data_IF_968750097605
#
_entry.id   IF_968750097605
#
_cell.length_a   1.000
_cell.length_b   1.000
_cell.length_c   1.000
_cell.angle_alpha   90.00
_cell.angle_beta   90.00
_cell.angle_gamma   90.00
#
_symmetry.space_group_name_H-M   'P 1'
#
loop_
_entity.id
_entity.type
_entity.pdbx_description
1 polymer ?
#
# COMPACT_ATOMS: atom_id res chain seq x y z
N UNK A 1 88.61 -11.24 -13.40
CA UNK A 1 87.57 -11.05 -14.55
C UNK A 1 86.75 -11.82 -14.67
N UNK A 2 85.53 -11.40 -14.89
CA UNK A 2 84.00 -11.91 -14.77
C UNK A 2 82.71 -11.43 -13.80
N UNK A 3 82.13 -10.56 -14.21
CA UNK A 3 80.78 -9.89 -13.44
C UNK A 3 79.78 -11.21 -13.16
N UNK A 4 79.11 -10.84 -11.88
CA UNK A 4 77.88 -11.67 -12.42
C UNK A 4 76.83 -11.08 -11.03
N UNK A 5 76.26 -9.49 -11.38
CA UNK A 5 74.83 -9.50 -10.93
C UNK A 5 74.67 -9.11 -9.83
N UNK A 6 74.36 -7.95 -9.51
CA UNK A 6 73.16 -7.65 -8.58
C UNK A 6 71.61 -7.85 -8.68
N UNK A 7 71.29 -8.84 -7.59
CA UNK A 7 69.81 -9.06 -7.55
C UNK A 7 69.46 -7.92 -7.26
N UNK A 8 68.85 -6.96 -7.64
CA UNK A 8 68.06 -6.21 -7.36
C UNK A 8 66.69 -6.40 -6.50
N UNK A 9 66.61 -5.55 -5.15
CA UNK A 9 65.78 -6.07 -4.26
C UNK A 9 64.23 -5.37 -4.38
N UNK A 10 64.51 -5.04 -5.64
CA UNK A 10 62.57 -4.75 -6.31
C UNK A 10 62.17 -5.83 -6.70
N UNK A 11 62.60 -7.00 -7.04
CA UNK A 11 61.90 -8.43 -7.68
C UNK A 11 61.03 -9.04 -6.15
N UNK A 12 61.55 -8.40 -4.57
CA UNK A 12 60.87 -9.50 -3.35
C UNK A 12 59.41 -8.52 -2.81
N UNK A 13 59.22 -7.35 -3.51
CA UNK A 13 58.08 -6.65 -3.34
C UNK A 13 57.01 -6.55 -3.94
N UNK A 14 57.46 -7.43 -5.76
CA UNK A 14 56.38 -7.70 -6.25
C UNK A 14 55.49 -9.25 -6.36
N UNK A 15 56.10 -9.98 -5.54
CA UNK A 15 55.70 -11.18 -4.97
C UNK A 15 54.39 -11.17 -4.29
N UNK A 16 54.70 -9.63 -3.12
CA UNK A 16 53.86 -9.82 -1.92
C UNK A 16 52.76 -8.78 -2.37
N UNK A 17 52.27 -8.04 -3.57
CA UNK A 17 50.68 -7.96 -4.22
C UNK A 17 50.00 -8.69 -5.22
N UNK A 18 50.38 -9.72 -5.45
CA UNK A 18 49.89 -11.01 -6.44
C UNK A 18 48.81 -11.97 -5.32
N UNK A 19 48.85 -12.20 -4.18
CA UNK A 19 47.72 -12.77 -3.97
C UNK A 19 47.24 -12.11 -2.59
N UNK A 20 46.23 -10.76 -3.39
CA UNK A 20 44.96 -10.92 -2.90
C UNK A 20 44.20 -11.08 -3.83
N UNK A 21 44.47 -12.54 -3.81
CA UNK A 21 42.75 -13.28 -4.71
C UNK A 21 42.35 -13.35 -3.48
N UNK A 22 40.70 -12.41 -3.51
CA UNK A 22 39.45 -12.45 -2.82
C UNK A 22 39.37 -13.59 -3.37
N UNK A 23 39.32 -14.93 -2.29
CA UNK A 23 39.14 -15.86 -2.34
C UNK A 23 37.23 -15.51 -2.28
N UNK A 24 36.78 -14.95 -2.96
CA UNK A 24 34.96 -15.08 -3.07
C UNK A 24 34.52 -16.75 -3.36
N UNK A 25 34.86 -17.26 -1.90
CA UNK A 25 34.48 -18.39 -1.42
C UNK A 25 32.78 -18.35 -1.41
N UNK A 26 32.52 -19.14 -1.92
CA UNK A 26 30.60 -19.51 -1.87
C UNK A 26 30.50 -19.60 -0.82
N UNK A 27 29.65 -18.74 -0.19
CA UNK A 27 28.91 -18.45 1.32
C UNK A 27 28.35 -20.01 1.67
N UNK A 28 29.46 -20.25 2.70
CA UNK A 28 28.79 -21.81 3.19
C UNK A 28 26.88 -21.58 3.59
N UNK A 29 26.27 -22.79 2.86
CA UNK A 29 25.05 -22.63 3.25
C UNK A 29 24.31 -23.20 4.21
N UNK A 30 25.28 -23.87 5.37
CA UNK A 30 25.03 -23.90 6.91
C UNK A 30 25.32 -22.58 7.20
N UNK A 31 26.07 -21.45 7.04
CA UNK A 31 26.15 -20.16 7.55
C UNK A 31 25.60 -18.81 7.12
N UNK A 32 24.62 -19.95 5.95
CA UNK A 32 24.02 -18.49 5.24
C UNK A 32 22.61 -18.00 5.40
N UNK A 33 22.62 -16.42 6.84
CA UNK A 33 21.73 -15.84 7.24
C UNK A 33 20.65 -15.50 6.21
N UNK A 34 19.63 -16.17 6.82
CA UNK A 34 18.34 -15.95 5.86
C UNK A 34 17.87 -14.12 5.64
N UNK A 35 18.17 -13.57 6.08
CA UNK A 35 18.35 -12.01 5.88
C UNK A 35 19.52 -11.49 4.97
N UNK A 36 20.65 -12.36 3.99
CA UNK A 36 21.42 -12.58 3.44
C UNK A 36 20.66 -12.83 1.85
N UNK A 37 20.26 -14.23 2.57
CA UNK A 37 19.43 -14.84 1.28
C UNK A 37 18.17 -14.34 0.01
N UNK A 38 19.33 -14.33 -1.13
CA UNK A 38 18.88 -13.55 -2.56
C UNK A 38 18.74 -14.24 -3.68
N UNK A 39 18.07 -15.00 -3.67
CA UNK A 39 17.54 -16.18 -4.80
C UNK A 39 17.49 -15.35 -6.33
N UNK A 40 17.97 -15.94 -7.28
CA UNK A 40 18.22 -15.28 -8.46
C UNK A 40 17.06 -16.62 -9.04
N UNK A 41 16.06 -15.75 -9.82
CA UNK A 41 15.44 -17.39 -10.78
C UNK A 41 16.46 -17.24 -11.88
N UNK A 42 16.59 -18.96 -12.21
CA UNK A 42 17.45 -19.60 -13.07
C UNK A 42 16.45 -20.31 -14.16
N UNK A 43 15.49 -19.69 -14.16
CA UNK A 43 14.18 -20.54 -14.91
C UNK A 43 14.18 -19.98 -16.71
N UNK A 44 14.48 -20.22 -17.59
CA UNK A 44 14.47 -19.46 -19.02
C UNK A 44 13.41 -19.24 -19.52
N UNK A 45 12.44 -18.50 -19.13
CA UNK A 45 11.32 -18.04 -18.86
C UNK A 45 10.63 -16.79 -19.17
N UNK A 46 9.98 -16.64 -20.76
CA UNK A 46 9.60 -15.40 -21.04
C UNK A 46 9.25 -14.20 -19.41
N UNK A 47 10.04 -13.00 -19.80
CA UNK A 47 10.00 -11.89 -18.74
C UNK A 47 9.45 -10.61 -19.61
N UNK A 48 8.28 -10.09 -19.37
CA UNK A 48 7.53 -8.90 -19.55
C UNK A 48 8.15 -7.69 -19.26
N UNK A 49 8.32 -6.35 -19.42
CA UNK A 49 8.35 -4.99 -19.23
C UNK A 49 7.35 -4.20 -19.41
N UNK A 50 6.34 -4.41 -18.34
CA UNK A 50 5.37 -3.29 -18.67
C UNK A 50 5.47 -1.90 -18.66
N UNK A 51 5.95 -0.63 -19.36
CA UNK A 51 6.67 0.23 -19.39
C UNK A 51 5.47 1.36 -19.02
N UNK A 52 4.20 1.26 -19.56
CA UNK A 52 2.81 1.98 -19.08
C UNK A 52 1.91 1.24 -18.95
N UNK A 53 1.10 1.03 -18.32
CA UNK A 53 -0.19 0.75 -18.03
C UNK A 53 -1.26 0.44 -19.53
N UNK A 54 -2.12 -0.87 -19.26
CA UNK A 54 -2.84 -1.41 -20.40
C UNK A 54 -3.95 -0.02 -20.42
N UNK A 55 -4.30 0.57 -19.59
CA UNK A 55 -5.59 1.50 -19.62
C UNK A 55 -4.69 2.90 -18.54
N UNK A 56 -5.39 4.12 -19.00
CA UNK A 56 -5.43 4.98 -18.10
C UNK A 56 -5.69 4.44 -16.72
N UNK A 57 -4.86 4.96 -15.42
CA UNK A 57 -4.95 4.75 -14.02
C UNK A 57 -5.63 5.59 -13.12
N UNK A 58 -6.73 5.61 -12.81
CA UNK A 58 -6.32 6.27 -10.96
C UNK A 58 -6.03 5.73 -9.82
N UNK A 59 -4.88 5.97 -9.75
CA UNK A 59 -4.54 5.53 -8.09
C UNK A 59 -5.18 5.81 -7.40
N UNK A 60 -6.17 5.07 -6.55
CA UNK A 60 -6.80 5.38 -5.34
C UNK A 60 -6.29 5.14 -3.80
N UNK A 61 -4.88 5.29 -4.28
CA UNK A 61 -4.31 5.44 -2.73
C UNK A 61 -2.73 5.32 -2.60
N UNK A 62 -2.71 7.04 -2.73
CA UNK A 62 -1.32 7.42 -1.90
C UNK A 62 -1.03 8.60 -1.02
N UNK A 63 -0.18 8.74 -0.88
CA UNK A 63 0.29 10.02 0.35
C UNK A 63 0.69 11.54 -0.68
N UNK A 64 0.71 12.31 0.49
CA UNK A 64 1.39 13.55 -0.15
C UNK A 64 3.65 13.23 0.03
N UNK A 65 3.39 12.62 -0.74
CA UNK A 65 4.98 12.08 -0.79
C UNK A 65 5.86 13.33 -1.29
N UNK A 66 5.69 13.87 -2.56
CA UNK A 66 5.90 15.34 -3.13
C UNK A 66 5.91 16.35 -2.33
N UNK A 67 6.61 17.29 -1.81
CA UNK A 67 6.79 18.28 -0.73
C UNK A 67 7.49 19.57 -1.59
N UNK A 68 7.02 19.31 -2.75
CA UNK A 68 7.26 20.66 -3.23
C UNK A 68 6.53 20.98 -4.57
N UNK A 69 6.62 21.96 -5.30
CA UNK A 69 6.18 21.61 -6.61
C UNK A 69 7.14 21.17 -7.53
N UNK A 70 8.09 21.47 -7.46
CA UNK A 70 9.43 20.42 -8.34
C UNK A 70 8.99 19.55 -8.41
N UNK A 71 8.85 18.57 -7.31
CA UNK A 71 8.90 17.16 -7.19
C UNK A 71 7.32 16.43 -7.66
N UNK A 72 6.64 17.37 -7.34
CA UNK A 72 4.80 17.04 -7.62
C UNK A 72 4.87 17.54 -9.66
N UNK A 73 6.07 18.17 -9.95
CA UNK A 73 6.02 18.31 -11.94
C UNK A 73 7.16 17.13 -11.85
N UNK A 74 7.42 16.52 -11.42
CA UNK A 74 8.53 15.19 -11.61
C UNK A 74 7.71 14.31 -11.35
N UNK A 75 6.70 14.40 -10.64
CA UNK A 75 5.67 12.96 -10.52
C UNK A 75 4.83 13.23 -11.64
N UNK A 76 4.23 14.43 -11.87
CA UNK A 76 4.05 14.49 -12.62
C UNK A 76 4.13 13.70 -14.42
N UNK A 77 5.31 14.22 -13.96
CA UNK A 77 5.89 13.17 -15.62
C UNK A 77 6.27 11.52 -15.61
N UNK A 78 6.49 11.16 -14.37
CA UNK A 78 6.43 9.97 -13.76
C UNK A 78 5.10 9.19 -14.09
N UNK A 79 3.69 9.69 -13.87
CA UNK A 79 2.40 9.70 -14.08
C UNK A 79 2.03 9.60 -15.85
N UNK A 80 2.67 10.59 -16.56
CA UNK A 80 2.65 10.51 -17.76
C UNK A 80 3.40 9.03 -18.47
N UNK A 81 4.59 9.15 -18.32
CA UNK A 81 5.35 7.85 -18.39
C UNK A 81 4.78 6.55 -18.13
N UNK A 82 3.92 6.24 -17.18
CA UNK A 82 3.48 5.26 -16.79
C UNK A 82 2.26 4.66 -16.85
N UNK A 83 1.42 5.83 -17.39
CA UNK A 83 -0.04 5.66 -17.86
C UNK A 83 -0.63 6.05 -16.87
N UNK A 84 -0.82 6.96 -15.67
CA UNK A 84 -1.50 7.55 -14.81
C UNK A 84 -1.92 8.60 -15.07
N UNK A 85 -3.37 8.43 -14.85
CA UNK A 85 -4.22 9.61 -15.11
C UNK A 85 -4.15 10.62 -13.89
N UNK A 86 -4.66 10.13 -12.60
CA UNK A 86 -4.72 10.69 -11.71
C UNK A 86 -4.31 9.99 -10.05
N UNK A 87 -3.92 10.58 -9.31
CA UNK A 87 -3.46 10.21 -8.03
C UNK A 87 -4.93 10.47 -6.73
N UNK A 88 -4.83 10.00 -5.80
CA UNK A 88 -5.96 10.25 -5.01
C UNK A 88 -4.69 10.75 -3.51
N UNK A 89 -4.60 11.19 -3.67
CA UNK A 89 -3.90 11.93 -2.03
C UNK A 89 -4.24 11.98 -0.73
N UNK A 90 -4.31 10.65 -0.04
CA UNK A 90 -5.27 10.58 1.11
C UNK A 90 -4.07 11.02 2.07
N UNK A 91 -4.55 12.41 2.53
CA UNK A 91 -3.41 13.15 3.67
C UNK A 91 -3.05 13.26 4.59
N UNK A 92 -4.42 12.24 5.53
CA UNK A 92 -4.61 11.72 6.55
C UNK A 92 -4.12 13.26 7.41
N UNK A 93 -4.81 14.29 6.92
CA UNK A 93 -4.59 15.39 7.83
C UNK A 93 -5.99 16.29 7.72
N UNK A 94 -6.23 16.95 8.90
CA UNK A 94 -7.10 18.31 8.94
C UNK A 94 -6.40 19.29 8.95
N UNK A 95 -7.28 20.56 9.51
CA UNK A 95 -6.81 21.92 9.84
C UNK A 95 -5.48 22.25 9.11
N UNK A 96 -4.78 23.55 9.32
CA UNK A 96 -3.64 24.17 8.68
C UNK A 96 -3.08 22.78 7.92
N UNK A 97 -2.26 21.79 8.76
CA UNK A 97 -1.81 20.73 7.31
C UNK A 97 -2.00 20.74 6.58
N UNK A 98 -3.57 19.99 6.15
CA UNK A 98 -4.30 19.83 5.54
C UNK A 98 -4.50 21.13 4.63
N UNK A 99 -4.82 22.08 5.07
CA UNK A 99 -4.77 23.43 4.43
C UNK A 99 -3.49 23.31 3.27
N UNK A 100 -2.39 23.21 3.78
CA UNK A 100 -1.12 23.33 3.47
C UNK A 100 -0.92 22.00 2.37
N UNK A 101 -1.53 21.08 2.27
CA UNK A 101 -1.32 20.24 1.08
C UNK A 101 -2.29 20.67 0.12
N UNK A 102 -3.21 21.05 0.54
CA UNK A 102 -3.87 20.97 -0.43
C UNK A 102 -3.63 22.62 -1.08
N UNK A 103 -3.33 23.34 -0.92
CA UNK A 103 -2.57 24.58 -1.86
C UNK A 103 -1.53 24.02 -2.31
N UNK A 104 -0.27 23.13 -2.12
CA UNK A 104 0.19 22.88 -3.12
C UNK A 104 -0.54 21.96 -3.45
N UNK A 105 -1.18 20.85 -3.72
CA UNK A 105 -1.58 19.82 -4.90
C UNK A 105 -2.83 20.05 -5.58
N UNK A 106 -3.24 21.02 -5.02
CA UNK A 106 -4.83 21.50 -5.49
C UNK A 106 -4.35 22.35 -7.12
N UNK A 107 -3.06 22.74 -7.40
CA UNK A 107 -2.82 23.74 -8.56
C UNK A 107 -2.82 22.56 -9.74
N UNK A 108 -2.67 21.16 -8.75
CA UNK A 108 -2.71 20.65 -10.10
C UNK A 108 -3.87 19.34 -9.98
N UNK A 109 -4.88 19.87 -9.69
CA UNK A 109 -6.22 19.38 -9.26
C UNK A 109 -6.97 18.03 -11.00
N UNK A 110 -6.29 18.24 -11.81
CA UNK A 110 -6.31 17.45 -12.65
C UNK A 110 -5.64 16.16 -13.11
N UNK A 111 -4.53 16.28 -12.20
CA UNK A 111 -3.62 14.87 -12.09
C UNK A 111 -3.67 14.35 -10.56
N UNK A 112 -3.87 15.28 -9.42
CA UNK A 112 -4.42 15.17 -8.04
C UNK A 112 -5.71 15.19 -7.55
N UNK A 113 -6.28 14.69 -6.19
CA UNK A 113 -7.45 14.92 -5.40
C UNK A 113 -6.66 14.35 -4.26
N UNK A 114 -7.34 15.66 -3.55
CA UNK A 114 -6.66 15.53 -1.89
C UNK A 114 -8.28 15.20 -0.99
N UNK A 115 -7.98 14.00 -0.21
CA UNK A 115 -8.83 13.32 0.84
C UNK A 115 -8.18 14.13 1.87
N UNK A 116 -9.48 14.09 3.15
CA UNK A 116 -8.80 14.83 4.07
C UNK A 116 -8.70 13.44 5.50
N UNK A 117 -8.10 13.76 6.32
CA UNK A 117 -8.23 13.24 7.50
C UNK A 117 -9.27 13.09 8.16
N UNK A 118 -9.56 12.49 9.44
CA UNK A 118 -10.41 13.16 10.66
C UNK A 118 -9.64 13.58 12.15
N UNK A 119 -10.43 14.81 12.30
CA UNK A 119 -9.71 15.49 13.57
C UNK A 119 -10.40 14.18 15.12
N UNK A 120 -9.17 13.88 15.49
CA UNK A 120 -9.82 12.71 16.85
C UNK A 120 -9.65 13.81 18.17
N UNK A 121 -9.35 15.14 17.90
CA UNK A 121 -8.68 15.81 19.44
C UNK A 121 -9.97 15.42 20.65
N UNK A 122 -10.95 15.88 20.10
CA UNK A 122 -11.83 15.45 21.47
C UNK A 122 -12.48 14.58 21.52
N UNK A 123 -11.72 13.31 20.78
CA UNK A 123 -13.13 12.03 20.94
C UNK A 123 -13.51 11.74 21.93
N UNK A 124 -13.07 11.46 23.39
CA UNK A 124 -13.62 11.77 24.61
C UNK A 124 -14.35 13.02 25.19
N UNK A 125 -15.07 13.54 24.30
CA UNK A 125 -16.08 14.47 24.77
C UNK A 125 -17.12 14.50 24.16
N UNK A 126 -18.66 15.03 24.58
CA UNK A 126 -19.84 15.06 23.67
C UNK A 126 -19.79 15.94 22.49
N UNK A 127 -18.75 16.68 22.63
CA UNK A 127 -19.07 17.49 21.07
C UNK A 127 -18.27 16.66 20.45
N UNK A 128 -17.34 15.98 20.36
CA UNK A 128 -16.51 15.34 19.12
C UNK A 128 -17.51 15.50 18.27
N UNK A 129 -18.94 13.88 17.67
CA UNK A 129 -19.45 14.09 16.83
C UNK A 129 -19.83 15.31 15.80
N UNK A 130 -20.07 16.41 16.82
CA UNK A 130 -20.60 17.51 15.94
C UNK A 130 -19.12 18.62 15.70
N UNK A 131 -18.60 18.37 16.71
CA UNK A 131 -16.26 19.18 15.98
C UNK A 131 -15.72 18.45 14.50
N UNK A 132 -15.78 17.16 14.87
CA UNK A 132 -15.50 16.05 13.58
C UNK A 132 -16.26 16.90 12.33
N UNK A 133 -17.94 16.56 12.55
CA UNK A 133 -18.66 17.01 11.53
C UNK A 133 -18.41 18.50 10.80
N UNK A 134 -18.15 19.48 11.77
CA UNK A 134 -17.66 20.86 11.64
C UNK A 134 -16.03 20.88 10.75
N UNK A 135 -15.46 20.32 10.86
CA UNK A 135 -13.91 19.70 10.39
C UNK A 135 -13.68 19.53 9.00
N UNK A 136 -14.78 18.07 8.65
CA UNK A 136 -15.30 17.82 7.77
C UNK A 136 -16.04 18.57 6.47
N UNK A 137 -16.53 19.60 6.91
CA UNK A 137 -17.50 20.47 6.08
C UNK A 137 -16.45 21.72 5.88
N UNK A 138 -15.56 21.96 6.63
CA UNK A 138 -14.40 23.06 5.99
C UNK A 138 -13.53 22.48 5.37
N UNK A 139 -13.10 21.42 5.23
CA UNK A 139 -12.27 20.20 4.69
C UNK A 139 -13.12 20.39 2.73
N UNK A 140 -14.17 19.59 3.27
CA UNK A 140 -14.57 19.69 1.90
C UNK A 140 -14.71 21.27 1.04
N UNK A 141 -15.24 22.63 1.99
CA UNK A 141 -15.25 23.35 1.52
C UNK A 141 -13.97 24.07 0.67
N UNK A 142 -12.39 23.45 1.33
CA UNK A 142 -11.67 24.09 0.70
C UNK A 142 -11.07 22.66 0.05
N UNK A 143 -11.87 22.05 -0.66
CA UNK A 143 -11.65 21.25 -1.63
C UNK A 143 -11.62 19.84 -1.07
N UNK A 144 -11.43 18.72 -0.31
CA UNK A 144 -11.34 17.31 -0.27
C UNK A 144 -12.75 16.79 -0.57
N UNK A 145 -12.24 15.77 -1.22
CA UNK A 145 -13.28 15.12 -1.99
C UNK A 145 -13.24 13.52 -1.36
N UNK A 146 -12.92 13.31 -0.50
CA UNK A 146 -12.89 11.85 0.34
C UNK A 146 -12.21 12.07 1.75
N UNK A 147 -12.12 11.15 2.44
CA UNK A 147 -11.53 11.24 3.91
C UNK A 147 -10.55 9.92 3.94
N UNK A 148 -9.47 9.83 4.10
CA UNK A 148 -8.52 9.06 4.19
C UNK A 148 -7.04 9.32 4.48
N UNK A 149 -6.25 8.73 4.64
CA UNK A 149 -6.52 7.43 5.26
C UNK A 149 -6.41 7.29 6.45
N UNK A 150 -8.01 6.47 6.92
CA UNK A 150 -7.93 6.45 8.52
C UNK A 150 -7.28 5.20 8.82
N UNK A 151 -6.53 4.91 10.20
CA UNK A 151 -6.18 3.50 10.58
C UNK A 151 -6.38 3.25 11.73
N UNK A 152 -6.26 1.79 11.81
CA UNK A 152 -6.84 1.06 13.01
C UNK A 152 -5.85 0.12 13.09
N UNK A 153 -5.23 -0.13 14.13
CA UNK A 153 -3.89 -1.26 14.13
C UNK A 153 -3.90 -2.05 15.31
N UNK A 154 -5.27 -2.01 16.05
CA UNK A 154 -5.90 -3.31 17.44
C UNK A 154 -6.15 -2.44 18.38
N UNK A 155 -5.27 -1.03 18.18
CA UNK A 155 -5.72 0.03 19.49
C UNK A 155 -7.10 1.41 19.58
N UNK A 156 -7.36 1.22 18.08
CA UNK A 156 -8.22 2.28 17.94
C UNK A 156 -7.36 3.47 16.81
N UNK A 157 -8.16 4.22 16.16
CA UNK A 157 -7.98 4.90 14.83
C UNK A 157 -6.79 5.81 15.37
N UNK A 158 -5.97 6.17 14.39
CA UNK A 158 -4.67 7.04 14.89
C UNK A 158 -3.85 7.90 13.64
N UNK A 159 -3.88 7.91 12.02
CA UNK A 159 -3.37 7.68 11.07
C UNK A 159 -3.62 9.48 11.04
N UNK A 160 -4.92 9.72 11.42
CA UNK A 160 -5.08 11.27 10.53
C UNK A 160 -5.06 12.38 11.47
N UNK A 161 -4.07 13.55 11.46
CA UNK A 161 -3.51 14.43 12.61
C UNK A 161 -5.04 15.36 12.32
N UNK A 162 -5.30 16.47 13.29
CA UNK A 162 -4.95 16.03 14.59
C UNK A 162 -5.87 15.18 15.82
N UNK A 163 -4.58 14.72 15.93
CA UNK A 163 -5.01 13.49 17.04
C UNK A 163 -5.46 13.51 18.62
N UNK A 164 -5.98 13.21 19.62
CA UNK A 164 -6.20 11.99 19.82
C UNK A 164 -7.13 11.08 19.53
N UNK A 165 -6.81 9.34 18.82
CA UNK A 165 -7.28 8.70 19.38
C UNK A 165 -6.29 7.28 19.33
N UNK A 166 -6.60 5.83 20.05
CA UNK A 166 -6.79 5.08 20.49
C UNK A 166 -7.46 4.16 21.22
N UNK A 167 -8.10 4.71 21.44
CA UNK A 167 -9.41 3.82 22.21
C UNK A 167 -11.05 4.12 21.04
N UNK A 168 -11.04 4.43 19.97
CA UNK A 168 -11.94 4.41 19.61
C UNK A 168 -11.47 3.59 18.46
N UNK A 169 -12.60 2.94 17.46
CA UNK A 169 -12.62 2.08 16.89
C UNK A 169 -13.03 2.37 15.25
N UNK A 170 -13.33 2.15 14.20
CA UNK A 170 -14.32 2.18 12.79
C UNK A 170 -15.01 2.52 13.32
N UNK A 171 -15.92 1.28 14.16
CA UNK A 171 -17.61 1.07 14.29
C UNK A 171 -17.96 2.12 15.88
N UNK A 172 -17.45 2.54 15.71
CA UNK A 172 -17.95 3.62 17.20
C UNK A 172 -18.66 4.56 17.41
N UNK A 173 -19.88 4.49 17.74
CA UNK A 173 -21.20 4.84 17.59
C UNK A 173 -20.89 6.48 17.58
N UNK A 174 -19.87 6.91 17.81
CA UNK A 174 -19.56 8.36 17.94
C UNK A 174 -19.23 8.63 16.73
N UNK A 175 -18.80 8.13 15.51
CA UNK A 175 -18.20 8.40 14.48
C UNK A 175 -19.84 8.15 13.41
N UNK A 176 -20.79 7.50 14.01
CA UNK A 176 -22.10 7.69 12.94
C UNK A 176 -22.25 9.27 13.03
N UNK A 177 -22.37 10.05 13.28
CA UNK A 177 -22.84 11.19 12.45
C UNK A 177 -21.69 11.85 11.89
N UNK A 178 -20.52 11.77 11.33
CA UNK A 178 -19.25 11.61 11.09
C UNK A 178 -19.65 11.10 9.50
N UNK A 179 -20.29 10.07 9.49
CA UNK A 179 -20.12 8.96 8.37
C UNK A 179 -21.66 9.33 7.43
N UNK A 180 -22.08 9.47 8.58
CA UNK A 180 -23.61 10.30 8.07
C UNK A 180 -23.03 11.18 6.95
N UNK A 181 -22.37 12.48 7.17
CA UNK A 181 -22.12 12.84 6.78
C UNK A 181 -21.71 13.40 5.51
N UNK A 182 -20.38 12.12 5.89
CA UNK A 182 -19.49 11.80 4.39
C UNK A 182 -20.68 11.29 3.33
N UNK A 183 -21.75 10.50 3.46
CA UNK A 183 -22.37 10.62 2.88
C UNK A 183 -23.45 11.79 2.31
N UNK A 184 -23.89 12.45 2.74
CA UNK A 184 -24.60 14.03 2.06
C UNK A 184 -23.71 14.24 1.81
N UNK A 185 -22.06 14.69 1.87
CA UNK A 185 -21.09 15.26 0.90
C UNK A 185 -20.34 14.55 -0.31
N UNK A 186 -21.24 13.23 0.12
CA UNK A 186 -20.75 12.82 -0.77
C UNK A 186 -18.95 12.52 -0.84
N UNK A 187 -18.47 12.02 0.12
CA UNK A 187 -17.15 11.66 0.49
C UNK A 187 -16.62 10.09 0.66
N UNK A 188 -16.27 9.64 -0.15
CA UNK A 188 -16.21 7.70 0.21
C UNK A 188 -14.91 8.02 1.45
N UNK A 189 -14.66 6.92 2.01
CA UNK A 189 -13.75 6.83 3.42
C UNK A 189 -12.86 5.72 3.12
N UNK A 190 -11.27 6.18 2.86
CA UNK A 190 -10.65 5.18 3.05
C UNK A 190 -9.53 4.32 4.08
N UNK A 191 -10.17 3.35 4.86
CA UNK A 191 -9.93 3.20 6.10
C UNK A 191 -8.60 1.80 6.00
N UNK A 192 -7.80 1.91 6.82
CA UNK A 192 -7.05 0.94 7.31
C UNK A 192 -6.84 0.21 8.11
N UNK A 193 -7.36 -1.16 8.28
CA UNK A 193 -7.81 -2.18 9.21
C UNK A 193 -6.56 -2.83 9.76
N UNK A 194 -6.04 -3.72 10.26
CA UNK A 194 -5.10 -4.51 10.89
C UNK A 194 -3.91 -4.52 9.92
N UNK A 195 -3.04 -5.48 10.42
CA UNK A 195 -1.89 -5.68 9.29
C UNK A 195 -1.89 -7.27 8.86
N UNK A 196 -0.96 -7.55 7.69
CA UNK A 196 -0.91 -9.13 7.30
C UNK A 196 -0.80 -9.90 8.42
N UNK A 197 -1.48 -11.04 7.75
CA UNK A 197 -1.49 -11.87 8.76
C UNK A 197 -0.17 -12.65 10.14
N UNK A 198 0.82 -12.89 8.46
CA UNK A 198 2.28 -12.87 9.45
C UNK A 198 2.49 -12.12 10.24
N UNK A 199 2.21 -11.10 10.67
CA UNK A 199 2.53 -10.01 11.83
C UNK A 199 1.75 -10.50 13.44
N UNK A 200 0.89 -10.73 12.87
CA UNK A 200 -0.06 -11.88 13.98
C UNK A 200 0.61 -13.57 14.20
N UNK A 201 1.26 -13.81 13.36
CA UNK A 201 2.07 -15.57 13.45
C UNK A 201 3.37 -15.54 13.71
N UNK A 202 3.44 -16.51 14.57
CA UNK A 202 4.79 -17.12 15.64
C UNK A 202 5.92 -16.42 14.58
N UNK A 203 6.86 -15.63 15.00
CA UNK A 203 7.96 -15.54 14.83
C UNK A 203 9.13 -16.00 14.35
N UNK A 204 8.92 -17.46 14.19
CA UNK A 204 9.44 -18.60 13.77
C UNK A 204 9.81 -18.89 12.80
N UNK A 205 10.78 -20.10 12.26
CA UNK A 205 11.17 -20.82 11.00
C UNK A 205 9.74 -21.21 9.96
N UNK A 206 8.02 -21.49 10.75
CA UNK A 206 6.92 -21.73 9.86
C UNK A 206 6.41 -20.74 9.15
N UNK A 207 6.82 -19.68 10.02
CA UNK A 207 5.97 -17.96 8.98
C UNK A 207 6.93 -17.55 7.66
N UNK A 208 6.31 -17.33 6.50
CA UNK A 208 6.93 -17.31 5.41
C UNK A 208 7.02 -16.07 5.41
N UNK A 209 6.29 -15.30 5.97
CA UNK A 209 6.46 -13.76 5.90
C UNK A 209 7.61 -13.57 6.45
N UNK A 210 8.38 -14.34 7.36
CA UNK A 210 8.77 -13.97 8.64
C UNK A 210 10.08 -12.42 8.48
N UNK A 211 10.44 -11.88 7.34
CA UNK A 211 11.49 -11.17 7.54
C UNK A 211 10.58 -9.77 7.33
N UNK A 212 9.78 -9.96 7.31
CA UNK A 212 8.58 -8.02 6.65
C UNK A 212 8.05 -8.62 8.22
N UNK A 213 7.21 -9.72 8.87
CA UNK A 213 6.69 -10.09 9.96
C UNK A 213 7.50 -9.85 11.62
N UNK A 214 8.86 -9.86 11.14
CA UNK A 214 9.54 -9.62 12.19
C UNK A 214 9.80 -8.11 12.90
N UNK A 215 9.84 -7.35 11.75
CA UNK A 215 10.25 -5.55 11.75
C UNK A 215 8.55 -5.25 12.72
N UNK A 216 7.52 -5.81 11.63
CA UNK A 216 5.94 -5.22 12.01
C UNK A 216 5.14 -5.91 12.98
N UNK A 217 6.20 -6.89 13.52
CA UNK A 217 5.29 -7.95 14.70
C UNK A 217 4.48 -7.42 15.27
N UNK A 218 2.80 -8.13 15.69
CA UNK A 218 1.81 -7.74 16.45
C UNK A 218 1.95 -8.12 17.52
N UNK A 219 2.16 -6.86 19.17
CA UNK A 219 2.01 -7.78 19.98
C UNK A 219 0.68 -8.05 20.59
N UNK A 220 0.17 -9.03 20.72
CA UNK A 220 -1.32 -9.01 21.17
C UNK A 220 -1.63 -9.06 23.25
N UNK A 221 -0.19 -9.36 23.21
CA UNK A 221 -0.36 -9.13 25.17
C UNK A 221 -0.56 -7.96 25.60
N UNK A 222 -0.39 -6.44 24.56
CA UNK A 222 -1.02 -5.12 24.86
C UNK A 222 -2.30 -5.44 25.70
N UNK A 223 -2.70 -5.09 26.50
CA UNK A 223 -4.16 -4.68 27.44
C UNK A 223 -4.97 -3.71 25.81
N UNK A 224 -6.22 -4.63 26.14
CA UNK A 224 -6.66 -3.91 25.01
C UNK A 224 -6.82 -3.77 23.37
N UNK A 225 -5.89 -4.26 22.73
CA UNK A 225 -5.49 -4.61 21.55
C UNK A 225 -6.46 -5.90 20.93
N UNK A 226 -7.12 -5.49 19.43
CA UNK A 226 -7.58 -5.92 18.69
C UNK A 226 -7.32 -6.88 17.72
N UNK A 227 -7.08 -7.75 18.12
CA UNK A 227 -6.51 -8.96 16.97
C UNK A 227 -6.97 -8.90 15.36
N UNK A 228 -6.53 -9.33 13.94
CA UNK A 228 -7.21 -9.25 13.16
C UNK A 228 -8.35 -9.45 12.46
N UNK A 229 -8.67 -10.09 13.26
CA UNK A 229 -10.46 -11.08 13.15
C UNK A 229 -11.19 -9.66 13.51
N UNK A 230 -11.12 -9.28 14.81
CA UNK A 230 -11.68 -8.41 15.59
C UNK A 230 -11.98 -6.94 14.91
N UNK A 231 -10.35 -6.13 14.55
CA UNK A 231 -10.62 -4.97 13.67
C UNK A 231 -10.92 -5.48 12.21
N UNK A 232 -11.14 -6.54 11.78
CA UNK A 232 -12.08 -6.56 10.51
C UNK A 232 -13.35 -6.63 10.71
N UNK A 233 -13.71 -7.01 11.92
CA UNK A 233 -15.25 -7.40 12.56
C UNK A 233 -15.65 -5.29 12.68
N UNK A 234 -14.54 -4.48 13.36
CA UNK A 234 -14.98 -3.16 13.62
C UNK A 234 -15.35 -2.68 11.95
N UNK A 235 -14.34 -2.87 10.95
CA UNK A 235 -14.58 -2.53 9.63
C UNK A 235 -16.28 -2.63 9.32
N UNK A 236 -16.19 -4.02 9.54
CA UNK A 236 -17.72 -4.61 8.86
C UNK A 236 -18.86 -4.11 9.20
N UNK A 237 -18.85 -3.80 10.93
CA UNK A 237 -20.21 -3.11 11.52
C UNK A 237 -20.19 -1.32 11.05
N UNK A 238 -18.90 -1.04 10.86
CA UNK A 238 -19.25 0.81 10.43
C UNK A 238 -19.82 0.29 9.40
N UNK A 239 -18.89 -0.38 8.33
CA UNK A 239 -20.03 -0.63 6.68
C UNK A 239 -21.26 -0.63 6.77
N UNK A 240 -21.87 -1.89 7.39
CA UNK A 240 -23.12 -2.36 7.50
C UNK A 240 -24.16 -0.85 8.02
N UNK A 241 -23.45 -0.56 9.07
CA UNK A 241 -24.40 0.43 9.72
C UNK A 241 -24.48 2.05 9.16
N UNK A 242 -23.84 2.13 8.14
CA UNK A 242 -23.37 3.02 7.11
C UNK A 242 -24.00 2.99 5.64
N UNK A 243 -24.90 2.02 5.30
CA UNK A 243 -24.93 1.97 4.12
C UNK A 243 -25.19 3.01 2.56
N UNK A 244 -25.08 4.22 3.11
CA UNK A 244 -25.04 5.51 2.49
C UNK A 244 -23.49 6.07 2.04
N UNK A 245 -23.07 5.62 2.84
CA UNK A 245 -21.09 5.84 3.41
C UNK A 245 -20.20 5.00 2.49
N UNK A 246 -20.00 5.50 0.99
CA UNK A 246 -18.88 4.26 0.16
C UNK A 246 -17.72 4.17 1.42
N UNK A 247 -17.19 2.77 1.51
CA UNK A 247 -16.00 2.61 2.36
C UNK A 247 -15.13 1.65 1.06
N UNK A 248 -13.38 2.36 1.77
CA UNK A 248 -12.43 1.83 0.93
C UNK A 248 -11.73 0.82 1.73
N UNK A 249 -11.64 -0.19 1.65
CA UNK A 249 -10.75 -0.90 2.43
C UNK A 249 -9.31 -0.86 1.99
N UNK A 250 -8.61 -0.21 2.56
CA UNK A 250 -7.20 -0.29 1.76
C UNK A 250 -6.37 -1.56 1.94
N UNK A 251 -5.57 -2.12 1.23
CA UNK A 251 -4.84 -3.22 1.33
C UNK A 251 -5.35 -4.39 1.64
N UNK A 252 -6.71 -4.40 0.96
CA UNK A 252 -7.60 -5.80 1.01
C UNK A 252 -8.11 -6.16 2.23
N UNK A 253 -8.44 -5.13 3.47
CA UNK A 253 -8.58 -4.69 4.79
C UNK A 253 -7.35 -5.95 5.47
N UNK A 254 -6.21 -6.20 4.96
CA UNK A 254 -5.41 -6.80 4.82
C UNK A 254 -6.08 -8.52 5.12
N UNK A 255 -6.87 -8.71 4.77
CA UNK A 255 -7.60 -10.57 4.30
C UNK A 255 -7.04 -10.93 2.97
N UNK A 256 -6.04 -10.65 2.55
CA UNK A 256 -5.24 -11.03 1.13
C UNK A 256 -4.97 -12.40 1.64
N UNK A 257 -4.85 -13.07 2.65
CA UNK A 257 -4.09 -14.21 3.13
C UNK A 257 -5.95 -15.07 3.52
N UNK A 258 -7.37 -14.27 3.86
CA UNK A 258 -8.60 -15.09 3.40
C UNK A 258 -9.25 -14.17 2.44
N UNK A 259 -9.13 -14.13 1.13
CA UNK A 259 -10.27 -13.90 0.16
C UNK A 259 -11.59 -14.67 0.75
N UNK A 260 -11.85 -15.26 0.82
CA UNK A 260 -13.11 -15.74 1.05
C UNK A 260 -14.27 -14.93 1.86
N UNK A 261 -13.03 -14.24 2.62
CA UNK A 261 -13.75 -13.33 4.07
C UNK A 261 -14.06 -12.33 3.18
N UNK A 262 -13.17 -11.78 2.39
CA UNK A 262 -13.19 -10.35 1.77
C UNK A 262 -13.79 -10.54 0.64
N UNK A 263 -14.21 -11.04 -0.01
CA UNK A 263 -15.39 -12.02 -1.06
C UNK A 263 -16.95 -12.00 -0.53
N UNK A 264 -16.91 -12.38 1.21
CA UNK A 264 -18.06 -12.38 1.38
C UNK A 264 -18.59 -11.07 1.78
N UNK A 265 -17.91 -10.29 2.45
CA UNK A 265 -17.97 -8.76 2.39
C UNK A 265 -18.37 -8.10 1.41
N UNK A 266 -17.67 -7.87 -0.12
CA UNK A 266 -18.15 -7.54 -1.09
C UNK A 266 -19.18 -8.27 -2.09
N UNK A 267 -19.58 -9.39 -1.66
CA UNK A 267 -21.16 -9.52 -2.26
C UNK A 267 -21.86 -9.02 -0.76
N UNK A 268 -21.72 -8.76 0.14
CA UNK A 268 -23.04 -8.74 1.16
C UNK A 268 -23.20 -7.11 1.25
N UNK A 269 -22.15 -5.79 0.99
CA UNK A 269 -22.20 -4.65 1.35
C UNK A 269 -22.52 -4.07 -0.20
N UNK A 270 -23.23 -3.58 -0.39
CA UNK A 270 -23.03 -2.43 -1.97
C UNK A 270 -22.36 -1.06 -2.06
N UNK A 271 -22.19 -0.50 -0.52
CA UNK A 271 -20.91 0.55 -0.51
C UNK A 271 -19.26 0.18 -0.21
N UNK A 272 -19.25 -0.78 0.27
CA UNK A 272 -17.50 -1.54 0.49
C UNK A 272 -17.11 -1.79 -0.83
N UNK A 273 -16.03 -1.22 -0.91
CA UNK A 273 -14.88 -1.25 -1.62
C UNK A 273 -13.70 -1.78 -1.35
N UNK A 274 -12.49 -2.45 -1.92
CA UNK A 274 -11.10 -2.40 -1.53
C UNK A 274 -10.18 -2.70 -2.66
N UNK A 275 -9.22 -1.59 -2.32
CA UNK A 275 -7.67 -1.74 -3.41
C UNK A 275 -6.62 -2.97 -2.80
N UNK A 276 -5.50 -2.83 -3.57
CA UNK A 276 -4.32 -3.88 -3.07
C UNK A 276 -3.15 -3.44 -2.61
N UNK A 277 -3.24 -1.63 -2.47
CA UNK A 277 -1.99 -0.88 -2.43
C UNK A 277 -1.26 -1.62 -1.50
N UNK A 278 0.09 -1.75 -1.60
CA UNK A 278 1.44 -2.47 -0.59
C UNK A 278 1.30 -4.05 -0.55
N UNK A 279 -0.30 -4.47 -0.64
CA UNK A 279 -0.28 -6.05 -0.76
C UNK A 279 0.20 -7.17 -1.96
N UNK A 280 0.87 -6.50 -3.26
CA UNK A 280 1.15 -6.77 -4.10
C UNK A 280 1.87 -8.06 -4.17
N UNK A 281 2.97 -7.93 -3.35
CA UNK A 281 3.86 -9.02 -3.30
C UNK A 281 3.30 -10.52 -2.05
N UNK A 282 2.67 -10.16 -1.24
CA UNK A 282 1.85 -11.15 -0.50
C UNK A 282 1.03 -11.48 -1.56
N UNK A 283 0.05 -11.03 -2.52
CA UNK A 283 -0.97 -11.23 -3.23
C UNK A 283 -0.32 -12.23 -4.92
N UNK A 284 0.44 -12.13 -4.88
CA UNK A 284 1.51 -12.67 -6.02
C UNK A 284 1.99 -14.08 -5.98
N UNK A 285 1.84 -14.20 -4.70
CA UNK A 285 2.18 -15.78 -4.68
C UNK A 285 0.80 -16.93 -4.84
N UNK A 286 0.08 -16.30 -4.86
CA UNK A 286 -1.30 -17.22 -5.33
C UNK A 286 -1.79 -16.63 -6.45
N UNK A 287 -1.55 -16.09 -8.22
CA UNK A 287 -2.12 -15.34 -8.95
C UNK A 287 -2.94 -16.45 -9.34
N UNK A 288 -3.17 -17.67 -9.93
CA UNK A 288 -4.28 -18.54 -10.25
C UNK A 288 -5.92 -18.03 -9.09
N UNK A 289 -5.90 -18.10 -7.99
CA UNK A 289 -6.74 -17.93 -7.32
C UNK A 289 -6.78 -16.18 -7.06
N UNK A 290 -6.07 -15.76 -7.12
CA UNK A 290 -5.88 -13.92 -7.22
C UNK A 290 -6.82 -13.64 -8.76
N UNK A 291 -6.32 -14.23 -9.89
CA UNK A 291 -6.88 -13.89 -11.25
C UNK A 291 -8.58 -14.00 -10.97
N UNK A 292 -9.01 -15.67 -10.65
CA UNK A 292 -10.60 -15.48 -9.94
C UNK A 292 -11.02 -14.74 -9.60
N UNK A 293 -10.54 -14.47 -8.13
CA UNK A 293 -10.66 -13.15 -7.16
C UNK A 293 -11.31 -12.19 -7.75
N UNK A 294 -10.09 -11.34 -9.05
CA UNK A 294 -10.41 -10.42 -9.31
C UNK A 294 -11.42 -10.68 -10.29
N UNK A 295 -11.64 -11.46 -11.01
CA UNK A 295 -12.58 -11.99 -11.82
C UNK A 295 -13.69 -11.63 -11.32
N UNK A 296 -14.40 -12.30 -10.36
CA UNK A 296 -15.59 -12.54 -9.36
C UNK A 296 -16.25 -11.20 -8.88
N UNK A 297 -15.07 -10.65 -8.66
CA UNK A 297 -14.95 -9.53 -7.87
C UNK A 297 -14.75 -8.15 -8.84
N UNK A 298 -14.62 -7.78 -9.76
CA UNK A 298 -13.98 -6.95 -10.70
C UNK A 298 -14.69 -5.66 -11.15
N UNK A 299 -15.98 -5.22 -10.00
CA UNK A 299 -16.82 -3.74 -9.97
C UNK A 299 -16.34 -3.25 -8.73
N UNK A 300 -15.86 -4.09 -7.52
CA UNK A 300 -15.52 -3.38 -6.63
C UNK A 300 -14.49 -3.67 -5.96
N UNK A 301 -13.15 -3.79 -6.64
CA UNK A 301 -12.03 -3.80 -6.51
C UNK A 301 -11.30 -2.76 -7.32
N UNK A 302 -10.16 -2.23 -6.54
CA UNK A 302 -9.41 -0.67 -6.99
C UNK A 302 -8.34 -0.50 -7.42
N UNK A 303 -7.86 -0.19 -8.00
CA UNK A 303 -5.88 0.39 -7.75
C UNK A 303 -5.41 1.13 -7.21
N UNK A 304 -4.73 0.99 -6.33
CA UNK A 304 -4.04 1.70 -5.37
C UNK A 304 -2.25 1.28 -5.47
N UNK A 305 -1.77 2.50 -4.15
CA UNK A 305 -0.55 1.97 -4.79
C UNK A 305 0.52 1.75 -3.21
N UNK A 306 0.06 3.21 -2.83
CA UNK A 306 0.88 3.20 -1.19
C UNK A 306 2.51 2.73 -1.07
N UNK A 307 2.74 2.93 -2.26
CA UNK A 307 4.49 2.48 -1.94
C UNK A 307 5.62 3.59 -2.61
N UNK A 308 4.91 5.16 -2.48
CA UNK A 308 6.09 6.09 -2.93
C UNK A 308 5.46 6.34 -4.70
N UNK A 309 6.45 7.04 -5.62
CA UNK A 309 6.04 7.13 -6.87
C UNK A 309 7.11 6.81 -7.79
N UNK A 310 8.05 6.01 -7.41
CA UNK A 310 8.67 5.93 -8.50
C UNK A 310 8.62 4.63 -9.67
N UNK A 311 9.05 5.00 -11.14
CA UNK A 311 8.66 4.36 -12.03
C UNK A 311 9.08 3.04 -12.05
N UNK A 312 9.58 2.25 -11.50
CA UNK A 312 10.06 1.26 -10.91
C UNK A 312 8.99 0.65 -10.52
N UNK A 313 8.30 1.39 -9.32
CA UNK A 313 7.14 0.53 -8.86
C UNK A 313 5.64 0.28 -8.99
N UNK A 314 5.49 1.47 -10.15
CA UNK A 314 4.61 1.64 -11.06
C UNK A 314 4.80 0.23 -11.97
N UNK A 315 5.90 -0.16 -12.70
CA UNK A 315 5.88 -0.83 -13.61
C UNK A 315 5.32 -2.27 -12.78
N UNK A 316 6.43 -2.43 -11.45
CA UNK A 316 6.05 -3.65 -10.92
C UNK A 316 4.90 -3.92 -10.64
N UNK A 317 4.14 -3.11 -10.09
CA UNK A 317 2.22 -3.26 -10.16
C UNK A 317 1.95 -4.00 -11.41
N UNK A 318 1.70 -3.19 -12.68
CA UNK A 318 1.65 -3.59 -13.72
C UNK A 318 1.94 -5.01 -13.95
N UNK A 319 2.97 -5.33 -13.97
CA UNK A 319 3.70 -7.18 -14.54
C UNK A 319 3.19 -7.48 -13.51
N UNK A 320 3.17 -7.61 -12.05
CA UNK A 320 1.57 -8.19 -11.29
C UNK A 320 0.42 -8.31 -11.95
N UNK A 321 -0.16 -7.31 -12.20
CA UNK A 321 -1.50 -7.30 -12.40
C UNK A 321 -2.02 -8.02 -13.86
N UNK A 322 -1.14 -7.53 -15.09
CA UNK A 322 -1.25 -7.96 -16.36
C UNK A 322 -0.96 -8.92 -16.88
N UNK A 323 0.62 -9.33 -16.41
CA UNK A 323 1.27 -10.46 -17.32
C UNK A 323 0.74 -12.00 -16.16
N UNK A 324 1.30 -12.48 -16.91
CA UNK A 324 1.24 -14.20 -17.52
C UNK A 324 3.18 -14.62 -16.90
N UNK A 325 3.84 -13.32 -16.11
CA UNK A 325 5.61 -13.88 -16.09
C UNK A 325 5.15 -14.73 -14.65
N UNK A 326 5.98 -15.78 -14.43
CA UNK A 326 6.04 -16.54 -13.24
C UNK A 326 7.68 -16.27 -12.25
N UNK A 327 7.53 -16.43 -11.44
CA UNK A 327 8.97 -16.89 -10.72
C UNK A 327 10.28 -15.55 -10.77
N UNK A 328 9.31 -14.38 -10.74
CA UNK A 328 10.63 -13.67 -10.30
C UNK A 328 10.51 -13.05 -8.79
N UNK A 329 11.34 -12.06 -8.56
CA UNK A 329 12.27 -11.52 -6.93
C UNK A 329 12.29 -10.24 -7.42
N UNK A 330 11.43 -9.31 -6.28
CA UNK A 330 11.82 -7.99 -5.80
C UNK A 330 11.75 -7.69 -4.43
N UNK A 331 13.02 -8.51 -3.82
CA UNK A 331 13.05 -8.56 -2.75
C UNK A 331 13.19 -6.98 -1.85
N UNK A 332 14.38 -6.56 -2.37
CA UNK A 332 14.34 -4.98 -2.16
C UNK A 332 13.94 -3.40 -2.34
N UNK A 333 12.36 -4.10 -2.64
CA UNK A 333 11.06 -3.83 -2.77
C UNK A 333 10.45 -3.75 -1.89
N UNK A 334 10.02 -5.12 -1.49
CA UNK A 334 8.77 -5.39 -0.61
C UNK A 334 9.35 -6.43 0.64
N UNK A 335 10.79 -6.29 0.75
CA UNK A 335 11.27 -7.45 2.10
C UNK A 335 10.76 -8.70 2.01
N UNK A 336 10.44 -9.31 0.80
CA UNK A 336 9.50 -11.23 1.04
C UNK A 336 11.03 -11.61 0.47
N UNK A 337 10.74 -13.29 0.40
CA UNK A 337 11.77 -13.97 -0.09
C UNK A 337 11.29 -14.89 -1.19
N UNK A 338 10.21 -14.72 -1.06
CA UNK A 338 9.00 -16.02 -1.84
C UNK A 338 9.40 -15.34 -3.39
N UNK A 339 8.78 -15.80 -4.90
CA UNK A 339 8.88 -15.59 -5.78
C UNK A 339 7.38 -14.88 -5.64
N UNK A 340 7.20 -13.89 -7.07
CA UNK A 340 6.28 -13.23 -7.54
C UNK A 340 6.05 -13.73 -8.83
N UNK A 341 4.71 -13.47 -9.26
CA UNK A 341 3.97 -14.05 -10.09
C UNK A 341 3.11 -13.01 -10.53
N UNK A 342 2.66 -12.87 -11.86
CA UNK A 342 1.86 -12.17 -12.48
C UNK A 342 0.48 -12.87 -12.55
N UNK A 343 -1.14 -12.18 -12.45
CA UNK A 343 -2.05 -12.53 -12.45
C UNK A 343 -2.84 -13.20 -13.59
N UNK A 344 -1.94 -12.38 -14.69
CA UNK A 344 -2.80 -11.92 -16.01
C UNK A 344 -3.96 -11.71 -15.84
N UNK A 345 -4.49 -10.46 -15.39
CA UNK A 345 -5.64 -10.01 -15.72
C UNK A 345 -6.31 -10.11 -17.17
N UNK A 346 -7.72 -10.52 -17.47
CA UNK A 346 -8.44 -10.61 -18.61
C UNK A 346 -8.16 -8.42 -18.72
N UNK A 347 -8.06 -7.86 -19.94
CA UNK A 347 -7.98 -6.60 -20.13
C UNK A 347 -9.39 -6.05 -19.80
N UNK A 348 -10.74 -6.36 -20.08
CA UNK A 348 -12.00 -6.11 -19.27
C UNK A 348 -11.78 -6.04 -17.77
N UNK A 349 -11.19 -6.76 -17.32
CA UNK A 349 -10.81 -6.93 -15.88
C UNK A 349 -9.95 -5.67 -15.50
N UNK A 350 -8.72 -5.66 -15.88
CA UNK A 350 -7.96 -4.43 -15.93
C UNK A 350 -8.83 -3.19 -16.20
N UNK A 351 -9.06 -2.70 -17.71
CA UNK A 351 -10.05 -1.26 -17.71
C UNK A 351 -10.94 -1.10 -16.11
N UNK A 352 -11.24 -1.81 -15.47
CA UNK A 352 -12.29 -1.69 -14.21
C UNK A 352 -11.21 -1.50 -13.20
N UNK A 353 -10.56 -1.89 -12.81
CA UNK A 353 -9.69 -1.95 -11.55
C UNK A 353 -9.26 -0.55 -12.12
N UNK A 354 -8.42 -0.10 -13.20
CA UNK A 354 -7.65 0.85 -13.10
C UNK A 354 -7.98 2.29 -13.62
N UNK A 355 -9.62 1.80 -13.78
CA UNK A 355 -10.17 3.27 -14.10
C UNK A 355 -11.95 3.30 -13.87
N UNK A 356 -12.48 2.15 -14.61
CA UNK A 356 -13.88 2.17 -14.15
C UNK A 356 -14.93 2.62 -12.96
N UNK A 357 -14.15 1.99 -12.18
CA UNK A 357 -14.73 1.90 -10.89
C UNK A 357 -14.47 3.06 -9.82
N UNK A 358 -12.87 3.30 -9.99
CA UNK A 358 -12.53 4.71 -9.44
C UNK A 358 -13.29 6.27 -10.09
N UNK A 359 -13.76 6.15 -11.31
CA UNK A 359 -14.18 7.07 -11.98
C UNK A 359 -15.12 7.08 -11.59
N UNK A 360 -16.12 5.70 -11.09
CA UNK A 360 -17.83 5.30 -10.62
C UNK A 360 -17.85 6.01 -9.64
N UNK A 361 -16.76 6.26 -8.34
CA UNK A 361 -17.04 6.47 -6.80
C UNK A 361 -16.68 7.95 -6.97
N UNK A 362 -15.51 8.75 -8.25
CA UNK A 362 -15.18 10.01 -8.15
C UNK A 362 -16.18 10.77 -9.03
N UNK A 363 -16.53 10.43 -9.55
CA UNK A 363 -17.59 11.30 -10.90
C UNK A 363 -19.43 10.99 -10.50
N UNK A 364 -19.86 10.39 -9.84
CA UNK A 364 -21.11 9.69 -9.14
C UNK A 364 -21.46 11.07 -8.65
N UNK A 365 -21.06 12.00 -7.99
CA UNK A 365 -20.77 12.80 -7.10
C UNK A 365 -20.59 14.59 -7.71
N UNK A 366 -19.64 14.49 -8.60
CA UNK A 366 -19.48 15.89 -9.18
C UNK A 366 -21.03 16.30 -9.95
#
# INVERSE_FOLDING_TARGET
MINSKKISVFSLILIMYSVSAFFLTAQDVNNLLLRNYRPKSLYKIPVTQVQKAAFPVIDMHSHPYARSEKEISDWVKIMDSCGIQKTIILSMATGAEFDSIMELYGKYGDRFEVWCGLDYTGYDTPDFPASAVRELERCYKKGARGVGELGDKGLGLFYSHPVPAWGMHIDDPRLKPVFQKCAELHMPVNIHVADPVWMYEKMDSTNDGLMNAFEWKIDLSKPGILGLDQLVQTLENAVRENPKTIFIACHFANLNHDLDRLGRMLDTYPNFYADISARYAESATIPRYMQNFYKKYQNRLLYGTDMGFSPSMYRVTFRILETADEHFYEISQFGYHWALHGFALPRTVLKKIYNTNATRIIEKYK
#
